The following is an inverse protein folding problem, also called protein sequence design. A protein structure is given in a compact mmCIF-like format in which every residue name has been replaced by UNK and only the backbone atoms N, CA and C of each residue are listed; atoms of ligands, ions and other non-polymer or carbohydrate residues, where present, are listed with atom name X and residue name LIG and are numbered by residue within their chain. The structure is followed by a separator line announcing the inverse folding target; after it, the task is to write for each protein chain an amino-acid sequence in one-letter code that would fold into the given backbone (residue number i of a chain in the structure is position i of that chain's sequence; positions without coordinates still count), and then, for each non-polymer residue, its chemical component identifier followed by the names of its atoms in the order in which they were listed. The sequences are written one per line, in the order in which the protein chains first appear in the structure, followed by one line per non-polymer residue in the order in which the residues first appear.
data_IF_824816618042
#
_entry.id   IF_824816618042
#
_cell.length_a   1.000
_cell.length_b   1.000
_cell.length_c   1.000
_cell.angle_alpha   90.00
_cell.angle_beta   90.00
_cell.angle_gamma   90.00
#
_symmetry.space_group_name_H-M   'P 1'
#
loop_
_entity.id
_entity.type
_entity.pdbx_description
1 polymer ?
#
# COMPACT_ATOMS: atom_id res chain seq x y z
N UNK A 1 5.53 3.57 0.94
CA UNK A 1 6.18 4.79 0.35
C UNK A 1 4.57 4.50 -0.89
N UNK A 2 4.01 5.41 -0.98
CA UNK A 2 3.12 6.43 -1.91
C UNK A 2 3.81 6.86 -3.53
N UNK A 3 4.11 6.03 -4.45
CA UNK A 3 4.42 6.65 -5.80
C UNK A 3 3.28 7.49 -6.63
N UNK A 4 2.86 8.54 -6.95
CA UNK A 4 1.98 9.01 -7.70
C UNK A 4 2.78 8.49 -9.32
N UNK A 5 2.02 7.47 -9.59
CA UNK A 5 2.24 7.20 -11.69
C UNK A 5 1.46 7.93 -12.54
N UNK A 6 1.79 8.68 -13.33
CA UNK A 6 1.10 9.23 -14.57
C UNK A 6 1.05 8.11 -15.80
N UNK A 7 -0.03 7.38 -16.08
CA UNK A 7 -0.09 6.43 -17.25
C UNK A 7 -0.97 7.39 -18.05
N UNK A 8 -0.46 6.92 -19.32
CA UNK A 8 -1.01 7.51 -20.36
C UNK A 8 -2.53 6.53 -21.33
N UNK A 9 -3.23 6.95 -21.23
CA UNK A 9 -4.57 5.87 -21.37
C UNK A 9 -4.53 6.15 -22.88
N UNK A 10 -4.18 7.55 -23.81
CA UNK A 10 -4.99 8.01 -24.99
C UNK A 10 -3.98 8.69 -25.49
N UNK A 11 -3.42 8.79 -26.73
CA UNK A 11 -3.53 7.64 -27.93
C UNK A 11 -2.95 6.21 -27.14
N UNK A 12 -3.30 4.96 -27.29
CA UNK A 12 -2.47 3.88 -27.35
C UNK A 12 -1.23 4.25 -27.95
N UNK A 13 0.13 3.91 -27.25
CA UNK A 13 1.24 3.42 -27.54
C UNK A 13 1.84 2.33 -27.85
N UNK A 14 2.21 1.85 -28.92
CA UNK A 14 2.94 0.87 -28.90
C UNK A 14 4.24 0.88 -28.43
N UNK A 15 4.51 0.19 -27.02
CA UNK A 15 5.93 0.52 -26.98
C UNK A 15 7.00 -0.19 -27.83
N UNK A 16 8.16 0.75 -27.84
CA UNK A 16 8.94 0.02 -28.82
C UNK A 16 9.51 -1.72 -28.64
N UNK A 17 9.85 -2.10 -27.27
CA UNK A 17 10.20 -3.54 -27.19
C UNK A 17 8.75 -4.28 -27.26
N UNK A 18 7.80 -3.58 -27.68
CA UNK A 18 6.64 -4.78 -28.72
C UNK A 18 6.33 -4.48 -29.72
N UNK A 19 6.90 -3.39 -30.30
CA UNK A 19 6.98 -3.01 -31.88
C UNK A 19 7.84 -3.83 -32.22
N UNK A 20 9.29 -4.36 -31.44
CA UNK A 20 10.32 -4.93 -31.93
C UNK A 20 9.82 -6.65 -32.34
N UNK A 21 9.55 -6.67 -31.02
CA UNK A 21 8.90 -7.97 -31.06
C UNK A 21 7.75 -8.86 -31.66
N UNK A 22 6.49 -8.06 -32.13
CA UNK A 22 5.92 -8.06 -33.29
C UNK A 22 6.48 -7.96 -34.77
N UNK A 23 7.98 -6.78 -35.05
CA UNK A 23 8.47 -7.32 -36.19
C UNK A 23 9.31 -8.48 -36.25
N UNK A 24 9.48 -8.83 -35.17
CA UNK A 24 10.28 -10.21 -35.15
C UNK A 24 9.57 -11.58 -35.36
N UNK A 25 8.48 -11.51 -34.34
CA UNK A 25 7.37 -12.41 -34.95
C UNK A 25 6.58 -12.59 -36.12
N UNK A 26 6.96 -11.60 -36.88
CA UNK A 26 6.38 -11.27 -38.09
C UNK A 26 7.45 -11.39 -38.99
N UNK A 27 8.60 -11.45 -38.98
CA UNK A 27 9.89 -12.00 -39.76
C UNK A 27 9.76 -13.60 -39.64
N UNK A 28 10.11 -14.09 -38.34
CA UNK A 28 9.75 -15.59 -38.27
C UNK A 28 8.57 -15.83 -38.82
N UNK A 29 7.25 -15.62 -38.72
CA UNK A 29 6.22 -16.32 -39.89
C UNK A 29 6.24 -16.12 -41.35
N UNK A 30 7.17 -14.57 -41.77
CA UNK A 30 7.46 -15.39 -42.98
C UNK A 30 8.66 -15.86 -43.68
N UNK A 31 9.44 -16.71 -43.00
CA UNK A 31 10.20 -18.13 -43.03
C UNK A 31 9.73 -19.51 -42.47
N UNK A 32 8.26 -19.30 -41.73
CA UNK A 32 7.44 -20.47 -41.67
C UNK A 32 6.44 -20.74 -42.35
N UNK A 33 6.32 -21.39 -43.26
CA UNK A 33 5.34 -21.46 -44.77
C UNK A 33 3.83 -21.91 -43.87
N UNK A 34 3.84 -21.27 -42.75
CA UNK A 34 2.34 -20.54 -42.20
C UNK A 34 1.28 -20.05 -42.60
N UNK A 35 -0.18 -21.08 -42.94
CA UNK A 35 -1.35 -20.24 -43.65
C UNK A 35 -1.18 -18.97 -42.42
N UNK A 36 -1.64 -17.85 -43.66
CA UNK A 36 -1.92 -17.06 -42.98
C UNK A 36 -3.36 -16.95 -41.59
N UNK A 37 -2.80 -16.10 -40.47
CA UNK A 37 -4.24 -16.45 -39.86
C UNK A 37 -5.29 -15.61 -39.87
N UNK A 38 -6.49 -16.19 -40.14
CA UNK A 38 -7.74 -15.37 -39.94
C UNK A 38 -8.36 -15.00 -39.22
N UNK A 39 -8.33 -13.70 -39.32
CA UNK A 39 -9.42 -12.91 -37.84
C UNK A 39 -10.61 -13.20 -38.25
N UNK A 40 -11.68 -13.89 -37.42
CA UNK A 40 -12.91 -13.78 -37.40
C UNK A 40 -13.36 -13.15 -35.86
N UNK A 41 -14.30 -12.07 -35.78
CA UNK A 41 -14.54 -10.57 -37.00
C UNK A 41 -13.36 -10.15 -38.01
N UNK A 42 -13.87 -9.50 -38.64
CA UNK A 42 -12.21 -8.69 -39.41
C UNK A 42 -12.03 -7.75 -38.85
N UNK A 43 -10.26 -7.60 -38.97
CA UNK A 43 -9.16 -6.91 -37.91
C UNK A 43 -10.05 -5.41 -37.21
N UNK A 44 -10.96 -4.41 -38.26
CA UNK A 44 -11.58 -3.24 -37.86
C UNK A 44 -12.68 -3.78 -36.31
N UNK A 45 -13.36 -4.64 -36.58
CA UNK A 45 -14.67 -4.97 -35.86
C UNK A 45 -13.96 -5.65 -34.81
N UNK A 46 -12.81 -6.47 -34.40
CA UNK A 46 -11.68 -7.07 -33.23
C UNK A 46 -11.33 -5.62 -32.63
N UNK A 47 -10.97 -4.68 -33.30
CA UNK A 47 -10.18 -3.90 -32.14
C UNK A 47 -10.96 -2.71 -31.89
N UNK A 48 -12.31 -2.40 -32.98
CA UNK A 48 -13.26 -1.70 -31.59
C UNK A 48 -14.11 -2.09 -30.43
N UNK A 49 -13.62 -3.50 -30.95
CA UNK A 49 -14.19 -4.53 -29.61
C UNK A 49 -13.14 -4.41 -28.14
N UNK A 50 -12.16 -4.51 -28.78
CA UNK A 50 -10.82 -4.68 -27.98
C UNK A 50 -10.30 -3.94 -27.66
N UNK A 51 -10.31 -2.53 -27.79
CA UNK A 51 -9.91 -1.48 -27.58
C UNK A 51 -10.95 -0.37 -26.16
N UNK A 52 -12.01 -0.84 -25.97
CA UNK A 52 -13.02 0.08 -24.75
C UNK A 52 -12.92 -1.17 -23.50
N UNK A 53 -12.38 -2.40 -24.18
CA UNK A 53 -11.68 -3.71 -22.68
C UNK A 53 -10.69 -3.14 -22.34
N UNK A 54 -9.82 -3.06 -22.96
CA UNK A 54 -8.42 -2.56 -22.81
C UNK A 54 -8.60 -1.07 -21.63
N UNK A 55 -9.10 -0.07 -22.13
CA UNK A 55 -8.99 0.85 -21.67
C UNK A 55 -10.07 0.68 -20.20
N UNK A 56 -10.85 -0.04 -19.95
CA UNK A 56 -11.66 -0.45 -18.65
C UNK A 56 -10.87 -1.36 -17.97
N UNK A 57 -10.40 -1.54 -18.33
CA UNK A 57 -9.23 -2.71 -17.72
C UNK A 57 -7.67 -1.82 -17.31
N UNK A 58 -7.31 -1.12 -17.82
CA UNK A 58 -6.12 -0.67 -17.29
C UNK A 58 -7.00 0.33 -15.90
N UNK A 59 -8.09 0.80 -16.56
CA UNK A 59 -8.79 2.17 -15.46
C UNK A 59 -9.19 1.37 -14.10
N UNK A 60 -9.75 -0.02 -14.51
CA UNK A 60 -9.82 -0.95 -13.05
C UNK A 60 -8.75 -1.49 -12.22
N UNK A 61 -7.59 -1.62 -13.26
CA UNK A 61 -6.40 -1.97 -12.36
C UNK A 61 -5.85 -0.92 -11.81
N UNK A 62 -6.04 -0.01 -12.06
CA UNK A 62 -5.89 1.29 -11.00
C UNK A 62 -6.58 2.07 -10.05
N UNK A 63 -7.86 1.89 -9.69
CA UNK A 63 -8.49 1.81 -9.17
C UNK A 63 -8.05 0.98 -8.10
N UNK A 64 -8.05 -0.75 -8.09
CA UNK A 64 -7.96 -1.86 -7.61
C UNK A 64 -6.20 -1.34 -6.75
N UNK A 65 -5.05 -0.97 -6.73
CA UNK A 65 -3.86 -0.61 -7.03
C UNK A 65 -3.68 0.82 -6.18
N UNK A 66 -5.06 1.88 -6.06
CA UNK A 66 -4.99 2.85 -5.48
C UNK A 66 -5.69 2.12 -4.13
N UNK A 67 -7.19 1.13 -4.13
CA UNK A 67 -7.41 1.03 -3.16
C UNK A 67 -6.23 -0.26 -2.39
N UNK A 68 -5.50 -0.98 -2.77
CA UNK A 68 -4.91 -1.48 -2.44
C UNK A 68 -3.63 -0.66 -1.34
N UNK A 69 -3.38 0.42 -1.89
CA UNK A 69 -2.20 1.20 -1.50
C UNK A 69 -2.75 2.28 -0.30
N UNK A 70 -4.01 2.33 -0.69
CA UNK A 70 -4.24 3.20 0.56
C UNK A 70 -4.61 2.57 1.76
N UNK A 71 -5.02 1.09 1.68
CA UNK A 71 -5.01 0.07 3.04
C UNK A 71 -3.82 -0.55 3.48
N UNK A 72 -2.89 -0.85 2.58
CA UNK A 72 -1.36 -0.74 3.21
C UNK A 72 -1.23 0.74 4.15
N UNK A 73 -1.24 1.74 3.44
CA UNK A 73 -0.97 3.12 3.88
C UNK A 73 -2.02 3.14 5.49
N UNK A 74 -2.88 2.67 5.26
CA UNK A 74 -3.63 2.86 6.53
C UNK A 74 -3.04 1.67 7.21
N UNK A 75 -2.97 0.71 7.50
CA UNK A 75 -2.21 -0.66 8.35
C UNK A 75 -0.68 -0.07 8.93
N UNK A 76 0.05 1.11 7.75
CA UNK A 76 1.34 1.03 8.22
C UNK A 76 1.02 1.91 9.49
N UNK A 77 -0.03 2.91 9.16
CA UNK A 77 -0.45 3.89 10.24
C UNK A 77 -0.94 3.83 11.51
N UNK A 78 -1.99 2.56 11.59
CA UNK A 78 -2.10 1.77 12.68
C UNK A 78 -1.24 1.15 13.00
N UNK A 79 -0.03 0.51 12.69
CA UNK A 79 0.71 -0.30 13.51
C UNK A 79 1.95 1.00 14.20
N UNK A 80 2.38 1.62 13.66
CA UNK A 80 2.67 3.03 14.20
C UNK A 80 2.47 3.71 15.33
N UNK A 81 1.15 3.49 14.99
CA UNK A 81 -0.43 4.35 16.13
C UNK A 81 0.05 3.24 17.27
N UNK A 82 -0.53 2.02 17.28
CA UNK A 82 -0.50 1.11 18.11
C UNK A 82 1.00 1.23 19.04
N UNK A 83 2.32 1.07 18.40
CA UNK A 83 3.53 1.40 18.92
C UNK A 83 3.41 2.41 19.87
N UNK A 84 3.43 3.75 19.47
CA UNK A 84 3.32 4.85 19.71
C UNK A 84 2.47 4.70 21.33
N UNK A 85 1.38 4.08 20.95
CA UNK A 85 -0.15 4.01 21.99
C UNK A 85 1.12 3.21 23.13
N UNK A 86 1.32 1.79 23.14
CA UNK A 86 2.24 0.75 23.77
C UNK A 86 3.76 1.71 24.89
N UNK A 87 4.43 2.52 23.98
CA UNK A 87 5.56 3.52 24.46
C UNK A 87 4.31 4.66 25.78
N UNK A 88 3.68 4.92 25.06
CA UNK A 88 3.16 5.82 25.75
C UNK A 88 2.24 5.02 27.37
N UNK A 89 2.35 3.74 26.81
CA UNK A 89 1.40 2.61 28.36
C UNK A 89 2.16 2.59 29.17
N UNK A 90 3.56 2.36 28.60
CA UNK A 90 4.79 1.66 29.53
C UNK A 90 5.54 3.28 30.04
N UNK A 91 5.28 4.46 29.96
CA UNK A 91 5.97 5.79 29.95
C UNK A 91 4.99 5.74 31.71
N UNK A 92 3.35 5.91 31.50
CA UNK A 92 2.52 6.26 32.43
C UNK A 92 2.77 5.30 33.06
N UNK A 93 2.86 4.00 33.13
CA UNK A 93 2.59 3.08 33.93
C UNK A 93 4.43 3.13 34.96
N UNK A 94 5.11 3.67 34.46
CA UNK A 94 6.94 4.31 35.05
C UNK A 94 6.19 5.63 36.15
N UNK A 95 5.38 6.31 35.68
CA UNK A 95 5.07 7.65 36.14
C UNK A 95 4.07 7.38 37.22
N UNK A 96 2.81 6.82 37.10
CA UNK A 96 2.31 6.15 38.05
C UNK A 96 2.97 5.17 39.05
N UNK A 97 4.13 4.47 39.06
CA UNK A 97 4.52 3.30 40.17
C UNK A 97 5.10 4.91 40.67
N UNK A 98 6.00 5.44 40.06
CA UNK A 98 6.83 6.81 40.88
C UNK A 98 5.92 7.74 41.81
N UNK A 99 4.62 8.12 40.95
CA UNK A 99 4.04 8.57 42.35
C UNK A 99 3.31 8.14 43.35
N UNK A 100 3.10 6.83 43.03
CA UNK A 100 2.78 5.69 44.01
C UNK A 100 3.37 5.58 45.20
N UNK A 101 4.92 5.14 44.93
CA UNK A 101 5.85 4.86 45.93
C UNK A 101 6.30 6.71 46.56
N UNK A 102 5.87 7.55 45.58
CA UNK A 102 6.25 8.90 46.91
C UNK A 102 5.04 9.16 47.30
N UNK A 103 3.79 9.10 47.34
CA UNK A 103 2.81 9.13 48.27
C UNK A 103 3.24 7.91 49.41
N UNK A 104 3.07 6.72 49.38
CA UNK A 104 3.28 5.81 50.49
C UNK A 104 4.61 6.34 51.13
N UNK A 105 5.60 6.53 50.81
CA UNK A 105 6.73 7.19 51.29
C UNK A 105 6.61 8.41 52.34
N UNK A 106 5.68 9.47 51.90
CA UNK A 106 4.82 10.11 52.72
C UNK A 106 4.34 10.47 53.43
N UNK A 107 3.13 9.48 53.00
CA UNK A 107 2.62 8.74 54.14
C UNK A 107 3.10 8.28 55.61
N UNK A 108 4.08 7.17 55.06
CA UNK A 108 5.01 6.87 56.12
C UNK A 108 5.59 7.55 57.01
N UNK A 109 6.20 8.79 56.35
CA UNK A 109 7.15 9.73 57.11
C UNK A 109 6.04 10.33 57.85
N UNK A 110 5.34 10.88 57.52
CA UNK A 110 3.87 11.67 57.91
C UNK A 110 3.65 10.92 59.68
N UNK A 111 3.21 9.45 59.27
CA UNK A 111 3.18 8.39 60.29
C UNK A 111 4.36 8.47 61.52
N UNK A 112 5.19 7.90 60.69
CA UNK A 112 6.90 8.14 61.84
C UNK A 112 7.05 9.82 62.34
N UNK A 113 6.47 10.37 61.84
CA UNK A 113 6.86 11.98 62.41
C UNK A 113 5.99 12.28 63.36
N UNK A 114 4.37 11.73 63.17
CA UNK A 114 3.20 11.74 64.58
C UNK A 114 3.82 11.15 65.45
N UNK A 115 4.07 10.19 65.37
CA UNK A 115 4.47 8.84 66.23
C UNK A 115 5.10 9.58 66.96
N UNK A 116 6.52 9.66 66.60
CA UNK A 116 7.61 10.69 67.44
C UNK A 116 7.50 12.30 68.24
N UNK A 117 6.65 12.41 67.59
CA UNK A 117 5.74 14.24 68.14
C UNK A 117 5.37 13.39 69.72
N UNK A 118 4.87 12.38 69.46
CA UNK A 118 3.82 12.04 70.93
C UNK A 118 4.50 11.41 72.56
N UNK A 119 5.88 10.51 71.40
CA UNK A 119 6.81 9.94 72.67
C UNK A 119 7.68 11.31 73.29
#
# INVERSE_FOLDING_TARGET
MHVPTLVKLLPVEVSEEASEKAGEAAKEAEDDNRAPMNFEPEDEEALDMIIPKYVTSLIYGGMIEAVASENGARMQAMDSATSNAEDMISSLSLLYNRARQGSITQELTEIIAGANAIS
#
